data_IF_528170149907
#
_entry.id   IF_528170149907
#
_cell.length_a   1.000
_cell.length_b   1.000
_cell.length_c   1.000
_cell.angle_alpha   90.00
_cell.angle_beta   90.00
_cell.angle_gamma   90.00
#
_symmetry.space_group_name_H-M   'P 1'
#
loop_
_entity.id
_entity.type
_entity.pdbx_description
1 polymer ?
#
# COMPACT_ATOMS: atom_id res chain seq x y z
N UNK A 1 -11.71 -29.25 -3.60
CA UNK A 1 -11.81 -27.69 -3.94
C UNK A 1 -11.46 -27.08 -2.40
N UNK A 2 -10.44 -26.26 -2.65
CA UNK A 2 -10.06 -25.43 -1.46
C UNK A 2 -8.70 -24.20 -1.95
N UNK A 3 -9.02 -23.46 -2.87
CA UNK A 3 -7.96 -22.58 -3.71
C UNK A 3 -8.28 -21.44 -2.81
N UNK A 4 -7.24 -21.53 -1.59
CA UNK A 4 -6.70 -20.56 -0.95
C UNK A 4 -5.64 -19.73 -1.33
N UNK A 5 -6.17 -18.70 -2.80
CA UNK A 5 -5.92 -17.60 -2.73
C UNK A 5 -5.35 -16.44 -2.25
N UNK A 6 -4.07 -16.48 -1.22
CA UNK A 6 -3.75 -15.60 -0.22
C UNK A 6 -3.62 -14.67 -1.17
N UNK A 7 -4.77 -13.60 -1.02
CA UNK A 7 -4.59 -12.27 -1.08
C UNK A 7 -3.93 -11.61 -0.33
N UNK A 8 -2.67 -10.91 -1.19
CA UNK A 8 -1.49 -10.09 -0.33
C UNK A 8 -2.23 -8.82 -0.09
N UNK A 9 -2.45 -8.69 0.87
CA UNK A 9 -2.95 -7.33 1.21
C UNK A 9 -1.52 -6.57 2.05
N UNK A 10 -1.21 -5.17 1.53
CA UNK A 10 -0.51 -4.15 2.06
C UNK A 10 -0.76 -4.08 3.51
N UNK A 11 0.38 -3.48 4.14
CA UNK A 11 0.42 -4.10 6.30
C UNK A 11 -0.89 -3.25 6.26
N UNK A 12 -1.13 -2.21 5.90
CA UNK A 12 -2.18 -1.07 6.16
C UNK A 12 -3.09 -0.78 4.89
N UNK A 13 -4.18 -1.06 5.09
CA UNK A 13 -5.49 -0.39 4.07
C UNK A 13 -6.30 0.19 4.94
N UNK A 14 -7.49 0.44 4.26
CA UNK A 14 -8.61 1.44 4.58
C UNK A 14 -9.70 1.06 5.72
N UNK A 15 -9.38 1.07 7.14
CA UNK A 15 -9.84 0.31 8.07
C UNK A 15 -10.65 1.28 8.47
N UNK A 16 -11.31 2.60 8.23
CA UNK A 16 -12.27 3.00 8.71
C UNK A 16 -12.59 4.82 8.39
N UNK A 17 -13.19 5.56 8.83
CA UNK A 17 -13.32 7.06 8.15
C UNK A 17 -12.97 7.64 9.87
N UNK A 18 -13.12 9.10 9.69
CA UNK A 18 -13.22 10.29 10.12
C UNK A 18 -14.21 11.38 10.53
N UNK A 19 -15.09 11.45 11.30
CA UNK A 19 -16.15 12.54 11.08
C UNK A 19 -15.81 13.39 12.39
N UNK A 20 -15.75 14.83 11.75
CA UNK A 20 -15.67 15.78 12.73
C UNK A 20 -17.06 16.35 12.93
N UNK A 21 -17.38 16.72 13.90
CA UNK A 21 -18.61 17.62 14.33
C UNK A 21 -19.17 18.55 13.62
N UNK A 22 -20.42 18.51 13.08
CA UNK A 22 -20.78 20.11 12.07
C UNK A 22 -20.10 19.80 10.60
N UNK A 23 -19.17 18.80 10.27
CA UNK A 23 -18.81 18.72 8.86
C UNK A 23 -19.67 17.41 8.24
N UNK A 24 -19.85 17.81 6.72
CA UNK A 24 -20.75 16.93 6.36
C UNK A 24 -19.77 16.62 5.53
N UNK A 25 -19.40 15.38 5.71
CA UNK A 25 -18.37 15.02 4.53
C UNK A 25 -19.06 13.21 4.70
N UNK A 26 -18.54 12.73 3.03
CA UNK A 26 -19.33 11.19 2.68
C UNK A 26 -18.26 10.18 3.25
N UNK A 27 -18.89 9.15 4.10
CA UNK A 27 -18.16 8.04 4.37
C UNK A 27 -17.54 7.37 3.49
N UNK A 28 -16.09 6.99 3.17
CA UNK A 28 -15.55 6.57 2.29
C UNK A 28 -15.55 5.00 2.32
N UNK A 29 -15.17 4.56 3.26
CA UNK A 29 -15.23 2.93 3.77
C UNK A 29 -16.35 2.43 4.59
N UNK A 30 -16.28 1.05 4.37
CA UNK A 30 -17.16 0.19 5.00
C UNK A 30 -16.57 0.18 6.81
N UNK A 31 -15.38 0.93 7.14
CA UNK A 31 -14.75 0.91 8.49
C UNK A 31 -15.38 0.72 9.64
N UNK A 32 -14.83 1.66 10.96
CA UNK A 32 -15.26 2.54 11.94
C UNK A 32 -15.56 3.70 11.92
N UNK A 33 -15.90 4.41 12.90
CA UNK A 33 -15.70 5.87 12.39
C UNK A 33 -15.26 6.43 13.50
N UNK A 34 -14.44 7.31 13.38
CA UNK A 34 -13.99 8.04 14.44
C UNK A 34 -14.81 9.03 14.31
N UNK A 35 -15.17 9.52 15.65
CA UNK A 35 -16.07 10.73 15.61
C UNK A 35 -15.29 11.84 16.95
N UNK A 36 -15.07 13.12 16.45
CA UNK A 36 -14.31 14.14 16.86
C UNK A 36 -14.71 15.79 17.27
N UNK A 37 -14.43 16.30 18.06
CA UNK A 37 -15.11 17.65 17.73
C UNK A 37 -13.98 18.65 17.48
N UNK A 38 -14.36 20.05 17.49
CA UNK A 38 -13.54 20.70 16.25
C UNK A 38 -12.64 21.31 17.83
N UNK A 39 -12.95 21.08 19.29
CA UNK A 39 -12.49 21.56 20.21
C UNK A 39 -11.29 20.40 20.94
N UNK A 40 -11.52 19.19 20.81
CA UNK A 40 -10.71 18.40 20.67
C UNK A 40 -9.65 18.06 19.58
N UNK A 41 -10.03 18.60 18.56
CA UNK A 41 -8.67 18.97 17.78
C UNK A 41 -7.78 19.65 18.12
N UNK A 42 -8.46 20.68 18.55
CA UNK A 42 -7.62 22.54 18.77
C UNK A 42 -6.91 22.46 20.34
N UNK A 43 -7.42 21.47 20.49
CA UNK A 43 -6.64 21.14 22.51
C UNK A 43 -5.94 19.89 22.50
N UNK A 44 -5.71 19.30 20.94
CA UNK A 44 -5.00 18.21 21.67
C UNK A 44 -6.05 16.71 22.54
N UNK A 45 -6.47 17.30 23.30
CA UNK A 45 -6.95 16.37 24.03
C UNK A 45 -7.13 14.71 23.99
N UNK A 46 -6.56 14.16 24.42
CA UNK A 46 -6.41 12.46 24.32
C UNK A 46 -7.78 12.17 24.91
N UNK A 47 -7.75 13.19 26.24
CA UNK A 47 -8.70 12.35 27.05
C UNK A 47 -9.95 12.58 26.74
N UNK A 48 -10.38 13.51 26.04
CA UNK A 48 -11.81 13.76 25.39
C UNK A 48 -12.21 13.16 24.20
N UNK A 49 -10.66 12.84 23.28
CA UNK A 49 -10.94 11.76 22.54
C UNK A 49 -11.22 10.48 22.63
N UNK A 50 -10.20 9.66 23.72
CA UNK A 50 -10.66 8.63 24.16
C UNK A 50 -12.14 8.09 24.37
N UNK A 51 -12.89 9.01 25.13
CA UNK A 51 -14.14 9.27 25.96
C UNK A 51 -15.08 9.37 25.03
N UNK A 52 -14.95 10.07 23.81
CA UNK A 52 -15.91 9.97 22.62
C UNK A 52 -15.69 8.57 21.61
N UNK A 53 -14.83 7.94 21.58
CA UNK A 53 -14.36 6.52 21.31
C UNK A 53 -13.49 5.59 21.83
N UNK A 54 -14.55 4.90 22.79
CA UNK A 54 -13.94 3.87 23.92
C UNK A 54 -13.37 2.59 23.65
N UNK A 55 -13.77 2.23 22.27
CA UNK A 55 -12.64 1.01 21.23
C UNK A 55 -11.83 1.39 20.87
N UNK A 56 -11.40 2.73 21.34
CA UNK A 56 -9.32 2.73 21.15
C UNK A 56 -9.20 3.14 22.38
N UNK A 57 -7.41 2.76 21.99
CA UNK A 57 -6.23 3.15 23.19
C UNK A 57 -5.69 3.35 22.46
N UNK A 58 -5.09 4.59 23.25
CA UNK A 58 -3.63 5.51 23.18
C UNK A 58 -2.77 4.25 23.33
N UNK A 59 -2.02 4.64 22.37
CA UNK A 59 -0.53 3.86 22.16
C UNK A 59 0.25 4.64 21.69
N UNK A 60 1.47 4.73 21.86
CA UNK A 60 2.75 5.31 21.16
C UNK A 60 3.33 4.45 19.56
N UNK A 61 3.24 5.03 18.94
CA UNK A 61 3.70 3.31 17.90
C UNK A 61 4.65 4.21 17.63
N UNK A 62 5.80 3.20 17.58
CA UNK A 62 6.97 3.15 17.14
C UNK A 62 7.77 2.62 15.79
N UNK A 63 8.20 3.34 14.95
CA UNK A 63 8.52 2.65 13.77
C UNK A 63 9.25 1.05 13.93
N UNK A 64 8.74 0.28 13.30
CA UNK A 64 9.22 -0.94 13.20
C UNK A 64 9.98 -1.47 11.06
N UNK A 65 10.42 -2.77 11.56
CA UNK A 65 10.85 -2.88 10.07
C UNK A 65 11.97 -2.21 9.06
N UNK A 66 12.26 -2.81 7.99
CA UNK A 66 13.11 -2.54 7.41
C UNK A 66 12.37 -1.64 5.90
N UNK A 67 12.73 -0.91 5.53
CA UNK A 67 12.42 -0.32 3.72
C UNK A 67 13.44 -0.70 3.17
N UNK A 68 12.61 -1.07 1.73
CA UNK A 68 13.69 -1.37 0.83
C UNK A 68 13.09 -0.26 -0.27
N UNK A 69 14.17 0.26 -1.15
CA UNK A 69 13.61 0.86 -2.28
C UNK A 69 14.19 0.08 -3.61
N UNK A 70 13.39 -0.13 -4.45
CA UNK A 70 13.05 -0.08 -5.74
C UNK A 70 12.80 0.56 -6.47
N UNK A 71 13.02 1.02 -7.44
CA UNK A 71 12.95 1.68 -9.02
C UNK A 71 12.82 1.01 -10.06
N UNK A 72 11.54 1.38 -10.37
CA UNK A 72 10.61 0.50 -11.42
C UNK A 72 10.40 1.87 -12.53
N UNK A 73 10.20 1.43 -14.02
CA UNK A 73 9.74 2.18 -14.84
C UNK A 73 8.87 1.63 -15.93
N UNK A 74 7.53 2.40 -15.66
CA UNK A 74 6.65 2.34 -16.40
C UNK A 74 6.16 3.17 -17.86
N UNK A 75 6.09 2.04 -19.07
CA UNK A 75 5.67 2.84 -20.27
C UNK A 75 4.34 2.39 -20.44
N UNK A 76 3.48 3.18 -21.31
CA UNK A 76 2.53 3.14 -22.11
C UNK A 76 1.96 4.03 -23.11
N UNK A 77 1.67 3.38 -24.30
CA UNK A 77 1.31 4.31 -25.53
C UNK A 77 -0.09 4.44 -24.92
N UNK A 78 -0.54 6.21 -25.43
CA UNK A 78 -1.16 6.34 -25.09
C UNK A 78 -1.85 6.83 -26.41
N UNK A 79 -3.66 6.95 -27.06
CA UNK A 79 -3.98 7.37 -27.86
C UNK A 79 -4.81 8.61 -27.95
N UNK A 80 -4.55 9.74 -28.79
CA UNK A 80 -5.31 11.10 -28.73
C UNK A 80 -6.60 10.79 -29.04
N UNK A 81 -7.00 11.39 -27.50
CA UNK A 81 -8.94 11.60 -27.33
C UNK A 81 -8.71 9.84 -26.31
N UNK A 82 -8.26 9.54 -26.57
CA UNK A 82 -8.77 8.34 -25.36
C UNK A 82 -7.52 7.93 -24.03
N UNK A 83 -6.59 8.89 -23.76
CA UNK A 83 -5.69 8.69 -23.11
C UNK A 83 -6.14 8.63 -21.74
N UNK A 84 -6.93 9.50 -20.49
CA UNK A 84 -7.48 8.36 -19.90
C UNK A 84 -7.81 6.99 -19.44
N UNK A 85 -8.36 6.50 -20.81
CA UNK A 85 -8.82 5.19 -20.37
C UNK A 85 -7.54 4.23 -20.72
N UNK A 86 -6.43 4.43 -21.97
CA UNK A 86 -5.58 3.87 -22.41
C UNK A 86 -4.42 3.88 -20.85
N UNK A 87 -4.16 4.92 -20.40
CA UNK A 87 -3.67 4.85 -19.41
C UNK A 87 -4.48 4.01 -18.02
N UNK A 88 -5.59 4.26 -17.85
CA UNK A 88 -6.41 3.25 -16.57
C UNK A 88 -5.89 1.62 -17.00
N UNK A 89 -6.33 1.90 -18.27
CA UNK A 89 -6.48 0.51 -18.56
C UNK A 89 -4.87 -0.38 -18.61
N UNK A 90 -3.19 0.61 -19.31
CA UNK A 90 -2.30 -0.13 -18.86
C UNK A 90 -1.89 -0.69 -17.32
N UNK A 91 -2.45 0.61 -16.50
CA UNK A 91 -1.96 0.66 -14.77
C UNK A 91 -2.92 -0.53 -14.08
N UNK A 92 -3.98 -1.09 -14.99
CA UNK A 92 -4.57 -2.20 -14.50
C UNK A 92 -4.00 -3.52 -15.01
N UNK A 93 -3.62 -3.39 -16.21
CA UNK A 93 -2.61 -4.35 -16.72
C UNK A 93 -1.55 -4.82 -15.80
N UNK A 94 -0.90 -3.53 -15.57
CA UNK A 94 0.45 -3.38 -14.99
C UNK A 94 0.36 -3.89 -13.63
N UNK A 95 -0.45 -3.35 -12.53
CA UNK A 95 -0.84 -4.05 -11.60
C UNK A 95 -0.75 -5.37 -11.41
N UNK A 96 -1.94 -6.24 -12.72
CA UNK A 96 -2.36 -7.54 -12.76
C UNK A 96 -1.18 -8.48 -12.60
N UNK A 97 -0.19 -7.89 -13.51
CA UNK A 97 1.50 -8.72 -13.53
C UNK A 97 2.16 -8.03 -12.72
N UNK A 98 1.84 -7.38 -11.95
CA UNK A 98 3.13 -6.89 -10.64
C UNK A 98 3.64 -8.13 -10.26
N UNK A 99 3.41 -9.66 -10.03
CA UNK A 99 3.75 -10.79 -9.75
C UNK A 99 4.52 -11.42 -10.78
N UNK A 100 4.67 -11.17 -11.49
CA UNK A 100 5.51 -11.70 -12.22
C UNK A 100 7.34 -11.13 -12.50
N UNK A 101 7.20 -9.93 -11.38
CA UNK A 101 8.74 -8.91 -11.41
C UNK A 101 9.20 -9.45 -10.71
N UNK A 102 10.87 -9.65 -10.84
CA UNK A 102 12.16 -9.81 -9.89
C UNK A 102 13.06 -9.13 -9.53
N UNK A 103 13.05 -8.94 -8.40
CA UNK A 103 13.62 -7.66 -8.00
C UNK A 103 15.46 -8.03 -7.46
N UNK A 104 16.56 -7.64 -7.86
CA UNK A 104 17.89 -8.55 -7.65
C UNK A 104 18.43 -7.09 -6.94
N UNK A 105 19.27 -7.50 -6.33
CA UNK A 105 20.44 -6.96 -5.24
C UNK A 105 21.28 -7.39 -5.30
N UNK A 106 22.37 -7.48 -6.22
CA UNK A 106 23.92 -8.17 -6.36
C UNK A 106 24.70 -8.25 -5.40
N UNK A 107 24.79 -7.01 -5.11
CA UNK A 107 25.74 -6.68 -3.69
C UNK A 107 25.39 -7.07 -2.62
N UNK A 108 24.30 -7.55 -2.32
CA UNK A 108 23.64 -7.93 -1.34
C UNK A 108 23.02 -9.09 -1.27
N UNK A 109 23.18 -10.04 -2.67
CA UNK A 109 23.36 -11.54 -2.92
C UNK A 109 21.92 -11.71 -2.46
N UNK A 110 20.51 -10.75 -2.68
CA UNK A 110 19.69 -10.58 -2.23
C UNK A 110 18.48 -10.56 -3.61
N UNK A 111 17.76 -11.71 -3.77
CA UNK A 111 16.32 -12.05 -5.11
C UNK A 111 15.07 -11.76 -4.31
N UNK A 112 14.20 -10.88 -4.98
CA UNK A 112 12.82 -11.38 -4.47
C UNK A 112 12.12 -11.43 -6.04
N UNK A 113 11.23 -12.75 -5.97
CA UNK A 113 10.26 -12.71 -6.96
C UNK A 113 9.13 -13.80 -6.31
N UNK A 114 8.17 -13.93 -6.90
CA UNK A 114 6.90 -14.86 -6.62
C UNK A 114 7.19 -16.43 -6.27
N UNK A 115 7.04 -17.10 -5.65
CA UNK A 115 7.81 -18.19 -5.34
C UNK A 115 6.75 -19.29 -6.37
N UNK A 116 7.07 -19.77 -7.35
CA UNK A 116 6.40 -20.86 -8.05
C UNK A 116 6.77 -22.57 -7.07
N UNK A 117 5.96 -23.24 -6.67
CA UNK A 117 6.26 -23.72 -5.26
C UNK A 117 7.81 -24.90 -5.73
N UNK A 118 8.47 -24.92 -6.19
CA UNK A 118 9.21 -26.04 -6.53
C UNK A 118 10.60 -25.90 -6.80
N UNK A 119 11.59 -24.84 -6.41
CA UNK A 119 12.55 -23.99 -6.73
C UNK A 119 13.32 -23.15 -5.75
N UNK A 120 13.00 -23.58 -4.28
CA UNK A 120 14.12 -23.14 -3.60
C UNK A 120 15.09 -24.07 -2.31
N UNK A 121 16.12 -24.31 -2.60
CA UNK A 121 16.89 -25.25 -2.05
C UNK A 121 18.44 -24.81 -1.23
N UNK A 122 18.90 -23.59 -1.87
CA UNK A 122 19.90 -23.03 -1.60
C UNK A 122 20.31 -21.52 -1.61
N UNK A 123 19.05 -20.94 -1.11
CA UNK A 123 19.17 -19.25 -1.27
C UNK A 123 18.92 -19.02 0.32
N UNK A 124 19.42 -18.64 1.57
CA UNK A 124 18.77 -17.96 2.64
C UNK A 124 16.88 -18.13 3.15
N UNK A 125 16.30 -18.49 2.27
CA UNK A 125 14.87 -18.41 2.90
C UNK A 125 14.34 -17.29 3.89
N UNK A 126 14.18 -15.76 3.22
CA UNK A 126 13.56 -15.23 3.98
C UNK A 126 12.05 -15.80 2.97
N UNK A 127 11.23 -16.06 4.32
CA UNK A 127 9.53 -16.04 3.96
C UNK A 127 8.70 -15.07 3.19
N UNK A 128 8.05 -14.83 2.12
CA UNK A 128 7.45 -13.96 1.52
C UNK A 128 6.73 -13.14 2.57
N UNK A 129 5.88 -13.76 3.87
CA UNK A 129 5.53 -13.24 4.88
C UNK A 129 5.91 -11.79 5.80
N UNK A 130 7.08 -11.96 5.53
CA UNK A 130 7.82 -11.23 6.13
C UNK A 130 8.06 -9.98 5.45
N UNK A 131 7.98 -10.37 4.21
CA UNK A 131 8.73 -9.44 3.14
C UNK A 131 7.35 -8.46 2.85
N UNK A 132 6.14 -8.93 3.09
CA UNK A 132 5.45 -7.85 2.61
C UNK A 132 4.48 -7.03 4.14
N UNK A 133 5.02 -7.38 5.64
CA UNK A 133 4.88 -7.05 6.74
C UNK A 133 6.39 -6.03 6.81
N UNK A 134 6.73 -6.00 5.66
CA UNK A 134 8.20 -4.77 5.77
C UNK A 134 8.04 -3.84 4.72
N UNK A 135 6.97 -4.11 3.30
CA UNK A 135 7.06 -3.22 2.61
C UNK A 135 6.02 -2.09 2.87
N UNK A 136 6.64 -1.00 3.42
CA UNK A 136 5.33 0.17 3.76
C UNK A 136 5.26 1.07 2.82
N UNK A 137 6.20 0.78 1.63
CA UNK A 137 5.19 1.67 0.45
C UNK A 137 6.14 1.31 -0.59
N UNK A 138 5.64 1.35 -2.17
CA UNK A 138 6.02 1.23 -3.43
C UNK A 138 5.98 3.03 -3.76
N UNK A 139 6.90 3.54 -4.08
CA UNK A 139 6.65 4.73 -4.41
C UNK A 139 7.38 4.72 -6.21
N UNK A 140 5.93 4.31 -6.76
CA UNK A 140 6.08 5.04 -8.10
C UNK A 140 6.90 6.30 -8.62
N UNK A 141 7.89 6.32 -9.15
CA UNK A 141 8.67 7.59 -9.65
C UNK A 141 8.10 7.89 -11.03
N UNK A 142 7.14 8.57 -11.26
CA UNK A 142 7.14 9.22 -12.96
C UNK A 142 8.37 10.26 -13.43
N UNK A 143 8.80 9.49 -14.32
CA UNK A 143 9.89 10.63 -15.13
C UNK A 143 8.99 10.57 -16.56
N UNK A 144 8.23 11.47 -16.69
CA UNK A 144 8.08 11.97 -18.02
C UNK A 144 9.82 12.62 -19.05
N UNK A 145 10.62 11.75 -19.59
CA UNK A 145 11.08 12.14 -20.73
C UNK A 145 10.81 11.27 -21.73
N UNK A 146 10.52 11.94 -22.50
CA UNK A 146 10.09 11.54 -24.12
C UNK A 146 9.07 11.38 -24.62
N UNK A 147 8.42 12.48 -24.27
CA UNK A 147 7.13 12.74 -25.76
C UNK A 147 8.25 13.70 -27.12
N UNK A 148 8.64 12.43 -28.07
CA UNK A 148 8.68 13.24 -29.57
C UNK A 148 7.66 12.93 -29.99
N UNK A 149 7.19 14.35 -30.36
CA UNK A 149 6.34 15.06 -31.06
C UNK A 149 6.14 13.90 -32.37
#
# INVERSE_FOLDING_TARGET
MDDKHGTHVPDIGLVGNVRVEGEDAPLIGNGFTLTITREVLESADCTAFLSSNDFTRHSSLIPDGLSMRIQVEFSCALRNGSEGVDLRSAAEKFITNLDQLTFASTNKGILLRKNSSKAAKNIKKLPWTSFLTELHSIRIFYSSKHFVA
#
